data_IF_086243809648
#
_entry.id   IF_086243809648
#
_cell.length_a   1.000
_cell.length_b   1.000
_cell.length_c   1.000
_cell.angle_alpha   90.00
_cell.angle_beta   90.00
_cell.angle_gamma   90.00
#
_symmetry.space_group_name_H-M   'P 1'
#
loop_
_entity.id
_entity.type
_entity.pdbx_description
1 polymer ?
#
# COMPACT_ATOMS: atom_id res chain seq x y z
N UNK A 1 17.42 -14.25 -3.63
CA UNK A 1 15.69 -15.07 -3.69
C UNK A 1 15.58 -14.79 -2.09
N UNK A 2 16.08 -14.38 -1.15
CA UNK A 2 15.20 -14.48 0.13
C UNK A 2 14.06 -13.52 0.12
N UNK A 3 14.80 -12.54 -0.21
CA UNK A 3 13.33 -10.83 -0.09
C UNK A 3 12.54 -11.39 -1.08
N UNK A 4 12.65 -11.89 -2.26
CA UNK A 4 11.59 -12.37 -3.00
C UNK A 4 9.98 -13.45 -2.41
N UNK A 5 11.12 -14.52 -1.42
CA UNK A 5 10.03 -15.83 -0.35
C UNK A 5 9.27 -14.26 0.31
N UNK A 6 9.94 -13.48 1.10
CA UNK A 6 9.59 -12.98 2.27
C UNK A 6 8.16 -11.78 1.60
N UNK A 7 8.67 -11.60 0.04
CA UNK A 7 7.17 -10.08 -0.02
C UNK A 7 6.29 -11.19 -0.66
N UNK A 8 6.22 -12.64 -1.27
CA UNK A 8 5.53 -13.38 -1.63
C UNK A 8 4.36 -13.90 0.15
N UNK A 9 5.44 -14.43 0.76
CA UNK A 9 4.73 -14.51 1.76
C UNK A 9 4.09 -13.40 2.79
N UNK A 10 4.39 -11.95 2.46
CA UNK A 10 3.46 -11.04 3.06
C UNK A 10 2.60 -10.81 2.12
N UNK A 11 2.69 -10.94 0.92
CA UNK A 11 1.34 -10.67 0.16
C UNK A 11 0.46 -11.51 0.20
N UNK A 12 0.54 -13.33 0.56
CA UNK A 12 -0.63 -14.38 0.67
C UNK A 12 -1.00 -13.67 1.67
N UNK A 13 -0.50 -13.36 3.29
CA UNK A 13 -1.13 -13.10 4.28
C UNK A 13 -1.75 -11.79 4.01
N UNK A 14 -1.70 -10.92 3.29
CA UNK A 14 -2.07 -9.46 3.53
C UNK A 14 -3.53 -9.75 2.43
N UNK A 15 -3.44 -10.95 1.21
CA UNK A 15 -4.99 -10.73 0.61
C UNK A 15 -5.72 -11.96 1.71
N UNK A 16 -5.18 -12.54 2.40
CA UNK A 16 -6.06 -13.55 3.63
C UNK A 16 -6.73 -12.34 4.67
N UNK A 17 -5.73 -11.36 4.90
CA UNK A 17 -6.73 -10.53 5.94
C UNK A 17 -7.35 -9.54 5.15
N UNK A 18 -7.28 -9.26 3.86
CA UNK A 18 -8.13 -8.47 2.95
C UNK A 18 -9.37 -9.40 2.96
N UNK A 19 -8.92 -10.71 2.88
CA UNK A 19 -10.88 -11.55 2.87
C UNK A 19 -11.45 -11.39 3.77
N UNK A 20 -10.47 -11.10 5.30
CA UNK A 20 -11.72 -11.11 6.45
C UNK A 20 -11.84 -9.68 6.68
N UNK A 21 -11.04 -8.17 6.02
CA UNK A 21 -11.91 -7.02 5.90
C UNK A 21 -12.08 -6.51 4.69
N UNK A 22 -12.52 -6.56 3.98
CA UNK A 22 -13.25 -6.20 2.49
C UNK A 22 -13.12 -4.92 2.24
N UNK A 23 -13.13 -4.12 1.68
CA UNK A 23 -12.14 -2.73 0.99
C UNK A 23 -11.27 -2.15 1.96
N UNK A 24 -10.00 -2.62 2.72
CA UNK A 24 -8.76 -2.52 3.06
C UNK A 24 -8.05 -3.18 1.88
N UNK A 25 -6.94 -2.05 1.96
CA UNK A 25 -5.35 -2.49 1.36
C UNK A 25 -4.57 -2.86 2.44
N UNK A 26 -4.20 -4.39 2.94
CA UNK A 26 -3.14 -4.82 3.07
C UNK A 26 -1.78 -4.69 2.77
N UNK A 27 -1.52 -4.27 1.21
CA UNK A 27 -0.17 -4.24 0.90
C UNK A 27 0.16 -3.22 0.50
N UNK A 28 -0.48 -2.24 0.50
CA UNK A 28 -0.04 -0.83 0.63
C UNK A 28 1.38 -0.57 2.16
N UNK A 29 1.14 -1.02 3.27
CA UNK A 29 1.93 -0.78 4.31
C UNK A 29 3.09 -1.82 3.82
N UNK A 30 3.19 -2.77 2.93
CA UNK A 30 4.89 -3.82 2.74
C UNK A 30 5.35 -2.81 1.57
N UNK A 31 4.57 -2.33 0.57
CA UNK A 31 5.10 -1.39 -0.55
C UNK A 31 5.35 -0.37 0.16
N UNK A 32 4.78 0.60 0.57
CA UNK A 32 5.69 1.27 1.35
C UNK A 32 6.92 1.30 2.32
N UNK A 33 6.95 -0.01 2.89
CA UNK A 33 8.28 -0.29 3.34
C UNK A 33 9.28 -0.72 2.49
N UNK A 34 8.86 -1.01 1.25
CA UNK A 34 9.85 -1.42 0.24
C UNK A 34 10.53 -0.36 -0.74
N UNK A 35 9.85 0.49 -0.39
CA UNK A 35 10.04 2.10 -0.79
C UNK A 35 11.28 2.75 -0.48
N UNK A 36 10.90 1.83 1.57
CA UNK A 36 11.83 2.91 2.09
C UNK A 36 13.55 2.46 1.98
N UNK A 37 13.61 1.27 0.74
CA UNK A 37 15.29 0.47 1.16
C UNK A 37 15.88 1.34 -0.16
N UNK A 38 17.52 0.98 0.28
CA UNK A 38 18.22 1.97 -0.74
C UNK A 38 18.42 1.87 -2.20
N UNK A 39 17.86 0.72 -3.04
CA UNK A 39 17.58 -0.11 -4.12
C UNK A 39 16.04 -0.51 -4.53
N UNK A 40 15.30 0.52 -3.85
CA UNK A 40 13.65 0.67 -4.10
C UNK A 40 13.24 -0.06 -5.75
N UNK A 41 13.69 0.24 -6.43
CA UNK A 41 13.73 -0.03 -7.49
C UNK A 41 13.52 -1.76 -7.77
N UNK A 42 14.64 -2.25 -7.16
CA UNK A 42 15.00 -3.94 -7.39
C UNK A 42 13.61 -4.35 -6.81
N UNK A 43 13.03 -4.48 -5.69
CA UNK A 43 12.08 -4.95 -4.95
C UNK A 43 10.81 -4.27 -5.10
N UNK A 44 10.60 -2.83 -5.10
CA UNK A 44 9.35 -2.50 -5.60
C UNK A 44 8.58 -2.28 -6.72
N UNK A 45 9.30 -2.45 -7.52
CA UNK A 45 8.61 -2.07 -9.24
C UNK A 45 7.80 -3.12 -9.34
N UNK A 46 8.65 -4.65 -9.30
CA UNK A 46 7.65 -5.76 -9.00
C UNK A 46 6.23 -5.95 -8.11
N UNK A 47 6.80 -5.40 -7.09
CA UNK A 47 5.56 -5.83 -5.62
C UNK A 47 4.71 -4.64 -6.07
N UNK A 48 4.70 -3.40 -6.48
CA UNK A 48 4.18 -2.68 -6.92
C UNK A 48 2.78 -3.33 -8.26
N UNK A 49 3.80 -4.23 -9.16
CA UNK A 49 3.23 -4.17 -10.37
C UNK A 49 2.32 -5.39 -10.15
N UNK A 50 2.89 -6.91 -8.96
CA UNK A 50 2.26 -7.52 -8.16
C UNK A 50 1.15 -7.01 -7.87
N UNK A 51 0.99 -6.03 -6.72
CA UNK A 51 0.01 -5.35 -6.36
C UNK A 51 -1.19 -4.97 -7.07
N UNK A 52 -0.90 -4.04 -8.17
CA UNK A 52 -1.97 -3.71 -9.16
C UNK A 52 -2.62 -4.59 -9.81
N UNK A 53 -1.96 -5.54 -10.18
CA UNK A 53 -2.81 -6.77 -10.55
C UNK A 53 -3.32 -7.60 -10.14
N UNK A 54 -2.77 -7.63 -8.75
CA UNK A 54 -3.43 -8.66 -7.41
C UNK A 54 -4.99 -8.00 -6.83
N UNK A 55 -4.92 -6.48 -6.64
CA UNK A 55 -6.32 -5.74 -6.44
C UNK A 55 -7.55 -5.30 -7.42
N UNK A 56 -6.88 -5.58 -8.88
CA UNK A 56 -7.65 -5.07 -9.91
C UNK A 56 -8.38 -6.71 -10.59
N UNK A 57 -7.61 -7.81 -10.09
CA UNK A 57 -7.99 -9.17 -10.23
C UNK A 57 -8.88 -9.68 -9.40
N UNK A 58 -8.90 -9.30 -7.86
CA UNK A 58 -9.77 -9.53 -7.19
C UNK A 58 -11.43 -8.72 -7.31
N UNK A 59 -11.34 -8.55 -8.12
CA UNK A 59 -12.84 -7.87 -8.34
C UNK A 59 -13.47 -7.08 -8.01
N UNK A 60 -13.33 -5.98 -7.27
CA UNK A 60 -13.52 -4.64 -6.57
C UNK A 60 -14.46 -3.64 -7.07
N UNK A 61 -13.54 -2.81 -7.49
CA UNK A 61 -13.85 -1.69 -8.33
C UNK A 61 -13.32 -1.97 -10.11
N UNK A 62 -13.84 -1.06 -11.24
CA UNK A 62 -13.50 -1.51 -12.53
C UNK A 62 -11.64 -1.00 -12.91
N UNK A 63 -11.59 -1.51 -13.71
CA UNK A 63 -10.04 -1.56 -13.79
C UNK A 63 -8.97 0.11 -14.06
N UNK A 64 -8.70 0.09 -13.21
CA UNK A 64 -7.65 1.46 -13.26
C UNK A 64 -7.51 1.58 -11.49
N UNK A 65 -8.42 0.96 -10.82
CA UNK A 65 -8.43 1.08 -9.30
C UNK A 65 -7.37 1.18 -8.78
N UNK A 66 -6.36 -0.34 -9.31
CA UNK A 66 -5.39 -0.49 -8.65
C UNK A 66 -3.98 0.56 -9.19
N UNK A 67 -3.99 0.80 -10.08
CA UNK A 67 -3.51 1.43 -11.25
C UNK A 67 -3.28 3.38 -10.28
N UNK A 68 -4.37 3.30 -10.46
CA UNK A 68 -4.44 5.04 -9.84
C UNK A 68 -4.21 5.13 -8.17
N UNK A 69 -4.48 3.87 -7.20
CA UNK A 69 -4.43 3.78 -5.74
C UNK A 69 -2.54 4.17 -5.37
N UNK A 70 -1.78 2.35 -6.18
CA UNK A 70 -0.85 2.53 -6.21
C UNK A 70 -0.04 3.65 -7.20
N UNK A 71 -0.12 4.40 -8.20
CA UNK A 71 0.54 5.40 -8.66
C UNK A 71 0.28 6.42 -8.12
N UNK A 72 -0.45 6.99 -7.03
CA UNK A 72 -0.58 8.17 -6.37
C UNK A 72 0.08 7.98 -5.07
N UNK A 73 0.16 6.81 -4.31
CA UNK A 73 1.13 6.49 -3.38
C UNK A 73 2.18 6.44 -3.55
N UNK A 74 2.86 6.19 -4.84
CA UNK A 74 4.17 6.24 -5.40
C UNK A 74 4.97 7.76 -5.43
N UNK A 75 3.40 8.85 -6.21
CA UNK A 75 3.87 9.55 -6.31
C UNK A 75 4.21 10.60 -4.69
N UNK A 76 3.09 10.58 -3.90
CA UNK A 76 3.24 11.07 -2.70
C UNK A 76 4.48 10.93 -1.90
N UNK A 77 5.02 9.75 -1.86
CA UNK A 77 5.94 9.14 -1.13
C UNK A 77 6.97 9.64 -2.02
N UNK A 78 7.59 9.51 -3.10
CA UNK A 78 8.69 10.43 -3.65
C UNK A 78 8.35 11.71 -2.85
N UNK A 79 7.44 12.67 -3.29
CA UNK A 79 7.11 13.73 -2.92
C UNK A 79 7.90 14.24 -1.34
N UNK A 80 7.32 13.21 -0.71
CA UNK A 80 7.28 13.37 0.80
C UNK A 80 8.63 12.93 1.31
N UNK A 81 8.82 12.26 0.56
CA UNK A 81 10.34 11.58 0.90
C UNK A 81 11.46 13.19 0.50
N UNK A 82 11.05 13.97 0.32
CA UNK A 82 12.16 15.13 -0.23
C UNK A 82 12.21 15.84 1.00
N UNK A 83 10.97 16.42 1.67
CA UNK A 83 10.54 17.09 3.14
C UNK A 83 11.12 16.06 4.55
N UNK A 84 10.98 14.87 4.30
CA UNK A 84 10.97 14.10 5.41
C UNK A 84 11.39 12.71 5.38
N UNK A 85 12.50 11.98 6.50
CA UNK A 85 13.14 11.08 6.30
C UNK A 85 12.11 10.25 6.15
N UNK A 86 12.73 9.34 5.13
CA UNK A 86 11.72 8.05 4.20
C UNK A 86 11.01 7.36 5.18
N UNK A 87 12.13 7.18 6.33
CA UNK A 87 11.52 5.87 7.46
C UNK A 87 10.66 6.86 8.85
N UNK A 88 10.45 8.02 9.02
CA UNK A 88 10.41 8.44 9.70
C UNK A 88 8.69 8.08 10.11
N UNK A 89 8.25 8.34 11.26
CA UNK A 89 6.71 8.36 11.70
C UNK A 89 6.15 9.89 11.04
N UNK A 90 6.68 10.94 10.51
CA UNK A 90 5.88 11.98 9.93
C UNK A 90 5.30 11.67 8.81
N UNK A 91 6.36 11.19 7.35
CA UNK A 91 5.82 10.66 6.20
C UNK A 91 5.02 10.22 6.53
N UNK A 92 5.10 8.52 7.71
CA UNK A 92 4.07 7.60 7.49
C UNK A 92 2.40 8.43 7.72
N UNK A 93 2.65 9.19 9.02
CA UNK A 93 1.78 9.95 9.41
C UNK A 93 0.40 10.39 8.30
N UNK A 94 1.35 11.32 7.27
CA UNK A 94 0.90 12.27 6.15
C UNK A 94 0.46 10.97 5.55
N UNK A 95 1.22 9.96 5.24
CA UNK A 95 0.67 9.13 3.89
C UNK A 95 -1.06 8.44 4.45
N UNK A 96 -0.81 8.14 5.68
CA UNK A 96 -1.62 7.80 6.70
C UNK A 96 -3.19 8.04 5.74
N UNK A 97 -2.96 9.80 6.11
CA UNK A 97 -4.12 10.54 6.23
C UNK A 97 -4.75 10.45 4.75
N UNK A 98 -3.31 10.63 3.60
CA UNK A 98 -3.73 10.92 2.17
C UNK A 98 -4.12 9.50 1.35
N UNK A 99 -3.48 8.70 2.58
CA UNK A 99 -4.53 7.26 1.51
C UNK A 99 -5.86 6.91 2.29
N UNK A 100 -6.43 7.63 3.18
CA UNK A 100 -8.01 7.74 3.99
C UNK A 100 -8.73 8.03 2.51
N UNK A 101 -7.90 9.66 2.67
CA UNK A 101 -8.74 10.42 1.37
C UNK A 101 -8.61 10.07 0.03
N UNK A 102 -7.37 9.39 -0.29
CA UNK A 102 -7.20 8.57 -1.86
C UNK A 102 -8.29 6.98 -1.93
N UNK A 103 -8.45 6.92 -0.79
CA UNK A 103 -9.61 5.86 -1.09
C UNK A 103 -11.09 6.20 -1.19
N UNK A 104 -11.81 7.24 -0.42
CA UNK A 104 -12.61 7.80 -0.62
C UNK A 104 -13.09 8.28 -1.85
N UNK A 105 -11.81 8.87 -2.36
CA UNK A 105 -11.62 10.01 -3.32
C UNK A 105 -11.93 8.77 -4.77
N UNK A 106 -10.95 8.10 -4.77
CA UNK A 106 -10.98 6.86 -5.82
C UNK A 106 -12.72 5.89 -5.83
N UNK A 107 -13.07 5.59 -4.71
CA UNK A 107 -13.86 4.64 -4.90
C UNK A 107 -15.17 5.45 -4.79
N UNK A 108 -15.26 6.84 -4.66
CA UNK A 108 -16.56 7.85 -5.22
C UNK A 108 -16.24 8.14 -6.56
N UNK A 109 -14.87 8.21 -7.32
CA UNK A 109 -15.00 9.03 -8.74
C UNK A 109 -15.58 7.50 -9.39
N UNK A 110 -15.00 6.50 -9.12
CA UNK A 110 -14.94 5.20 -10.11
C UNK A 110 -16.64 4.41 -9.95
N UNK A 111 -17.10 4.60 -8.73
CA UNK A 111 -18.31 4.10 -8.77
C UNK A 111 -19.64 5.25 -9.48
N UNK A 112 -18.98 6.08 -9.72
CA UNK A 112 -20.13 6.96 -10.38
C UNK A 112 -19.68 6.52 -11.61
N UNK A 113 -18.23 6.63 -12.30
CA UNK A 113 -18.13 6.52 -13.61
C UNK A 113 -18.56 4.67 -14.08
N UNK A 114 -18.65 3.91 -13.04
CA UNK A 114 -19.27 2.68 -13.57
C UNK A 114 -20.73 2.42 -13.41
N UNK A 115 -21.56 4.10 -12.51
CA UNK A 115 -22.79 4.14 -12.89
C UNK A 115 -23.45 2.84 -11.90
N UNK A 116 -22.47 2.46 -10.28
CA UNK A 116 -22.83 1.97 -9.19
C UNK A 116 -23.34 2.58 -8.27
N UNK A 117 -23.97 1.92 -7.28
CA UNK A 117 -24.86 2.58 -6.47
C UNK A 117 -23.49 2.70 -5.11
N UNK A 118 -23.56 4.01 -4.81
CA UNK A 118 -22.51 4.25 -4.11
C UNK A 118 -22.86 5.11 -2.24
N UNK A 119 -22.42 3.97 -1.37
CA UNK A 119 -22.74 3.93 0.14
C UNK A 119 -21.79 4.51 0.93
N UNK A 120 -22.33 6.04 0.90
CA UNK A 120 -21.36 6.95 1.64
C UNK A 120 -20.79 6.39 3.12
N UNK A 121 -21.82 5.83 3.65
CA UNK A 121 -21.27 5.05 5.19
C UNK A 121 -20.34 4.17 5.55
N UNK A 122 -20.52 3.20 3.99
CA UNK A 122 -19.32 1.80 3.95
C UNK A 122 -18.20 2.62 3.69
N UNK A 123 -17.89 3.73 2.59
CA UNK A 123 -17.11 4.51 1.91
C UNK A 123 -16.28 5.00 2.94
N UNK A 124 -16.56 6.08 3.74
CA UNK A 124 -16.45 6.35 4.78
C UNK A 124 -15.39 5.68 5.91
N UNK A 125 -16.30 4.77 6.46
CA UNK A 125 -15.46 3.48 7.55
C UNK A 125 -14.22 3.24 6.79
N UNK A 126 -14.33 2.67 5.67
CA UNK A 126 -13.30 1.98 4.69
C UNK A 126 -11.99 2.69 4.72
N UNK A 127 -12.16 4.26 4.40
CA UNK A 127 -11.44 5.30 4.36
C UNK A 127 -10.72 5.35 5.70
N UNK A 128 -11.55 5.51 6.54
CA UNK A 128 -10.91 5.93 8.03
C UNK A 128 -10.14 4.79 8.62
N UNK A 129 -10.80 3.42 7.98
CA UNK A 129 -10.15 2.37 9.00
C UNK A 129 -8.97 2.55 8.02
N UNK A 130 -8.53 2.15 6.86
CA UNK A 130 -7.39 2.23 5.81
C UNK A 130 -6.56 3.37 6.23
N UNK A 131 -6.51 4.82 7.09
CA UNK A 131 -6.00 5.40 7.17
C UNK A 131 -5.76 5.40 8.73
N UNK A 132 -6.41 5.09 9.90
CA UNK A 132 -5.83 3.99 10.72
C UNK A 132 -5.15 3.05 10.93
N UNK A 133 -5.25 1.85 10.14
CA UNK A 133 -4.23 0.77 9.80
C UNK A 133 -3.41 0.85 9.79
N UNK A 134 -3.11 2.04 8.80
CA UNK A 134 -2.13 1.70 7.89
C UNK A 134 -0.68 1.88 8.82
N UNK A 135 -0.78 3.05 9.92
CA UNK A 135 0.48 3.43 10.75
C UNK A 135 1.07 1.92 11.43
N UNK A 136 0.00 1.31 12.07
CA UNK A 136 0.46 0.23 12.81
C UNK A 136 1.20 -1.05 12.46
N UNK A 137 0.33 -1.18 10.89
CA UNK A 137 0.68 -2.32 9.85
C UNK A 137 2.21 -1.97 9.55
N UNK A 138 1.96 -0.72 8.85
CA UNK A 138 4.00 -0.15 8.69
C UNK A 138 4.68 -0.55 9.78
N UNK A 139 4.20 -0.05 11.08
CA UNK A 139 5.51 0.17 12.28
C UNK A 139 5.87 -1.88 12.42
N UNK A 140 4.66 -2.78 12.18
CA UNK A 140 5.07 -3.95 12.54
C UNK A 140 6.13 -4.28 11.32
N UNK A 141 5.39 -4.20 10.20
CA UNK A 141 6.27 -4.80 8.94
C UNK A 141 7.56 -4.64 8.80
N UNK A 142 8.09 -2.98 9.19
CA UNK A 142 9.42 -2.47 9.33
C UNK A 142 10.37 -3.26 10.75
N UNK A 143 9.18 -3.23 11.77
CA UNK A 143 9.88 -4.23 12.38
C UNK A 143 9.95 -5.66 11.88
N UNK A 144 9.69 -6.48 11.63
CA UNK A 144 9.62 -7.91 11.31
C UNK A 144 10.79 -8.37 10.36
N UNK A 145 10.62 -7.09 8.94
CA UNK A 145 11.46 -6.87 7.58
C UNK A 145 13.07 -7.22 8.04
N UNK A 146 13.38 -8.49 7.62
CA UNK A 146 14.56 -9.05 8.45
C UNK A 146 15.73 -7.98 7.95
N UNK A 147 16.47 -7.47 9.03
CA UNK A 147 17.80 -7.00 8.75
C UNK A 147 18.95 -7.31 7.93
N UNK A 148 18.95 -8.47 7.82
CA UNK A 148 19.96 -9.41 6.24
C UNK A 148 19.74 -8.94 5.21
N UNK A 149 18.11 -8.37 5.32
CA UNK A 149 18.04 -7.95 3.66
C UNK A 149 18.23 -6.54 4.11
N UNK A 150 18.08 -6.10 4.97
CA UNK A 150 18.83 -4.45 4.57
C UNK A 150 20.13 -4.93 4.61
N UNK A 151 20.69 -5.55 5.15
CA UNK A 151 22.52 -5.72 4.97
C UNK A 151 23.25 -6.18 3.66
N UNK A 152 22.59 -7.51 3.02
CA UNK A 152 23.11 -8.37 1.79
C UNK A 152 23.31 -7.43 1.10
N UNK A 153 22.87 -6.13 1.06
CA UNK A 153 22.88 -5.02 -0.14
C UNK A 153 23.57 -4.10 0.07
N UNK A 154 24.39 -3.93 1.27
CA UNK A 154 25.80 -3.06 1.39
C UNK A 154 27.21 -3.80 0.99
N UNK A 155 26.64 -5.32 1.00
CA UNK A 155 28.68 -5.96 0.25
C UNK A 155 28.10 -6.59 -1.45
N UNK A 156 26.79 -6.17 -2.05
CA UNK A 156 26.71 -6.43 -3.17
C UNK A 156 26.77 -5.05 -4.11
#
# INVERSE_FOLDING_TARGET
MLGLIWWLLYCLVAVWLQYFFPGLDFIVPGVVVSLQEENWWRSSAWLVGFAVLLQDGMGGLGFGYGLAWYGLILLVFELGRRFFDPRSGALVGVLAVFLGLLHFSLTYSLTQLEGMGFTWEHALWESVAQAALFPPLWYIIHKIFPERLKEDERTA
#
